data_IF_065027994860
#
_entry.id   IF_065027994860
#
_cell.length_a   1.000
_cell.length_b   1.000
_cell.length_c   1.000
_cell.angle_alpha   90.00
_cell.angle_beta   90.00
_cell.angle_gamma   90.00
#
_symmetry.space_group_name_H-M   'P 1'
#
loop_
_entity.id
_entity.type
_entity.pdbx_description
1 polymer ?
#
# COMPACT_ATOMS: atom_id res chain seq x y z
N UNK A 1 -19.06 31.62 -50.44
CA UNK A 1 -20.05 32.54 -49.45
C UNK A 1 -20.82 32.00 -49.32
N UNK A 2 -21.13 32.45 -47.45
CA UNK A 2 -21.75 31.64 -46.56
C UNK A 2 -23.18 32.23 -46.60
N UNK A 3 -23.85 31.05 -47.25
CA UNK A 3 -25.71 31.61 -46.70
C UNK A 3 -25.97 30.25 -45.90
N UNK A 4 -26.32 31.24 -44.69
CA UNK A 4 -27.42 30.25 -43.68
C UNK A 4 -28.92 30.98 -44.22
N UNK A 5 -29.37 29.96 -44.18
CA UNK A 5 -30.71 30.26 -43.91
C UNK A 5 -31.20 29.45 -42.87
N UNK A 6 -31.77 30.21 -41.73
CA UNK A 6 -33.07 29.60 -40.68
C UNK A 6 -34.17 29.38 -41.22
N UNK A 7 -35.05 28.05 -41.25
CA UNK A 7 -36.22 27.78 -40.92
C UNK A 7 -36.62 27.36 -39.71
N UNK A 8 -37.39 27.96 -38.93
CA UNK A 8 -37.88 27.45 -37.98
C UNK A 8 -39.37 26.57 -38.17
N UNK A 9 -38.90 25.84 -37.46
CA UNK A 9 -40.35 24.48 -37.58
C UNK A 9 -40.60 24.04 -36.03
N UNK A 10 -41.76 24.84 -35.61
CA UNK A 10 -42.51 24.35 -34.04
C UNK A 10 -43.46 23.53 -34.58
N UNK A 11 -43.24 22.12 -34.25
CA UNK A 11 -43.75 21.25 -34.19
C UNK A 11 -44.52 20.79 -32.73
N UNK A 12 -45.40 20.70 -31.70
CA UNK A 12 -46.29 20.25 -31.34
C UNK A 12 -46.45 19.16 -31.31
N UNK A 13 -45.83 17.75 -30.84
CA UNK A 13 -46.03 16.28 -30.54
C UNK A 13 -46.65 16.44 -28.65
N UNK A 14 -47.77 15.73 -28.97
CA UNK A 14 -48.27 15.62 -27.64
C UNK A 14 -47.36 14.62 -26.48
N UNK A 15 -47.49 14.90 -25.19
CA UNK A 15 -47.10 14.13 -24.26
C UNK A 15 -48.22 13.05 -24.29
N UNK A 16 -48.00 11.76 -24.20
CA UNK A 16 -48.56 10.58 -24.18
C UNK A 16 -47.55 10.00 -22.79
N UNK A 17 -47.90 10.12 -21.79
CA UNK A 17 -47.32 8.88 -20.53
C UNK A 17 -47.94 8.07 -20.81
N UNK A 18 -46.88 6.66 -21.26
CA UNK A 18 -47.49 5.27 -21.18
C UNK A 18 -46.15 4.61 -20.19
N UNK A 19 -46.26 4.22 -18.87
CA UNK A 19 -45.70 3.42 -17.87
C UNK A 19 -45.10 2.13 -18.48
N UNK A 20 -44.12 1.88 -18.57
CA UNK A 20 -43.19 0.42 -19.10
C UNK A 20 -42.01 0.17 -18.31
N UNK A 21 -41.90 -0.33 -17.00
CA UNK A 21 -41.27 -0.04 -15.98
C UNK A 21 -40.81 -1.65 -16.72
N UNK A 22 -39.90 -2.12 -17.75
CA UNK A 22 -39.24 -2.97 -17.63
C UNK A 22 -38.31 -3.33 -17.28
N UNK A 23 -37.59 -4.03 -15.73
CA UNK A 23 -36.44 -3.66 -15.22
C UNK A 23 -35.83 -4.43 -15.89
N UNK A 24 -34.41 -4.50 -17.02
CA UNK A 24 -33.65 -5.52 -17.34
C UNK A 24 -32.84 -5.62 -15.94
N UNK A 25 -32.80 -6.83 -15.04
CA UNK A 25 -32.45 -7.64 -14.06
C UNK A 25 -30.59 -7.65 -14.76
N UNK A 26 -29.79 -6.74 -14.88
CA UNK A 26 -28.70 -6.64 -15.20
C UNK A 26 -28.17 -7.71 -14.19
N UNK A 27 -28.25 -9.10 -14.27
CA UNK A 27 -27.08 -10.16 -13.31
C UNK A 27 -25.73 -9.94 -13.67
N UNK A 28 -25.05 -8.95 -13.07
CA UNK A 28 -23.28 -8.71 -13.01
C UNK A 28 -22.71 -9.93 -12.51
N UNK A 29 -22.70 -10.61 -13.64
CA UNK A 29 -21.83 -12.02 -13.43
C UNK A 29 -20.54 -11.14 -12.88
N UNK A 30 -20.57 -11.54 -11.35
CA UNK A 30 -19.24 -11.27 -10.60
C UNK A 30 -17.82 -12.28 -11.15
N UNK A 31 -16.99 -11.34 -12.04
CA UNK A 31 -15.76 -11.75 -12.29
C UNK A 31 -15.20 -12.48 -10.88
N UNK A 32 -15.37 -13.74 -10.89
CA UNK A 32 -14.41 -13.95 -9.14
C UNK A 32 -12.96 -14.16 -9.73
N UNK A 33 -12.43 -13.02 -9.76
CA UNK A 33 -11.05 -12.80 -10.02
C UNK A 33 -10.16 -13.91 -8.83
N UNK A 34 -9.52 -14.86 -9.47
CA UNK A 34 -8.97 -15.78 -8.74
C UNK A 34 -8.38 -14.82 -7.51
N UNK A 35 -8.36 -15.29 -6.59
CA UNK A 35 -7.60 -14.43 -5.14
C UNK A 35 -6.28 -15.64 -4.96
N UNK A 36 -5.15 -14.96 -6.06
CA UNK A 36 -3.98 -15.02 -6.05
C UNK A 36 -3.94 -14.72 -4.56
N UNK A 37 -3.32 -15.60 -3.70
CA UNK A 37 -2.78 -15.48 -2.33
C UNK A 37 -1.83 -14.55 -2.80
N UNK A 38 -1.65 -13.29 -3.01
CA UNK A 38 -0.64 -12.23 -2.88
C UNK A 38 0.72 -12.70 -2.27
N UNK A 39 1.56 -13.41 -2.67
CA UNK A 39 2.53 -13.70 -1.59
C UNK A 39 3.37 -12.33 -1.11
N UNK A 40 3.81 -12.68 0.16
CA UNK A 40 3.47 -11.36 0.72
C UNK A 40 5.25 -10.89 0.29
N UNK A 41 5.31 -9.45 -0.05
CA UNK A 41 6.73 -8.80 -0.25
C UNK A 41 8.39 -9.21 1.21
N UNK A 42 7.52 -9.66 1.96
CA UNK A 42 7.98 -10.21 2.98
C UNK A 42 8.20 -11.29 3.89
N UNK A 43 9.00 -12.01 4.81
CA UNK A 43 9.03 -12.88 5.58
C UNK A 43 9.04 -12.88 6.94
N UNK A 44 8.77 -13.52 7.85
CA UNK A 44 8.60 -13.32 9.58
C UNK A 44 9.67 -14.03 9.74
N UNK A 45 10.87 -13.93 10.35
CA UNK A 45 11.64 -14.39 11.29
C UNK A 45 11.19 -15.65 12.18
N UNK A 46 10.26 -15.75 12.83
CA UNK A 46 10.03 -16.41 13.53
C UNK A 46 8.03 -15.78 13.51
N UNK A 47 7.65 -17.15 14.29
CA UNK A 47 6.22 -17.27 14.60
C UNK A 47 5.85 -16.32 15.20
N UNK A 48 6.61 -15.90 16.29
CA UNK A 48 5.92 -14.64 17.26
C UNK A 48 5.90 -13.32 16.70
N UNK A 49 6.45 -13.18 15.64
CA UNK A 49 6.84 -11.74 14.92
C UNK A 49 5.46 -11.55 14.15
N UNK A 50 4.82 -10.80 14.94
CA UNK A 50 3.22 -10.39 14.62
C UNK A 50 3.43 -8.77 13.37
N UNK A 51 3.06 -9.51 12.13
CA UNK A 51 3.22 -8.57 10.85
C UNK A 51 1.90 -8.56 10.62
N UNK A 52 0.62 -9.05 11.06
CA UNK A 52 -0.35 -9.11 10.19
C UNK A 52 -1.60 -7.85 10.22
N UNK A 53 -1.22 -6.84 10.89
CA UNK A 53 -1.49 -5.87 11.44
C UNK A 53 -1.03 -4.37 10.50
N UNK A 54 0.13 -4.89 9.70
CA UNK A 54 0.80 -3.94 8.62
C UNK A 54 -0.27 -3.22 8.00
N UNK A 55 -0.33 -2.22 7.88
CA UNK A 55 -0.93 -0.98 6.91
C UNK A 55 -0.37 -1.22 5.54
N UNK A 56 -0.97 -1.10 4.76
CA UNK A 56 -1.35 -0.86 3.34
C UNK A 56 0.03 -0.06 2.63
N UNK A 57 -0.09 0.87 3.44
CA UNK A 57 1.26 2.03 3.39
C UNK A 57 2.96 1.29 3.37
N UNK A 58 2.49 0.73 4.64
CA UNK A 58 4.01 -0.26 5.78
C UNK A 58 4.33 -1.46 4.43
N UNK A 59 3.46 -1.83 4.17
CA UNK A 59 3.39 -3.11 3.20
C UNK A 59 4.14 -2.76 1.80
N UNK A 60 3.41 -1.47 1.19
CA UNK A 60 4.12 -1.07 -0.08
C UNK A 60 5.56 -0.91 0.28
N UNK A 61 6.33 0.21 0.99
CA UNK A 61 7.30 0.28 1.30
C UNK A 61 7.95 -0.60 1.22
N UNK A 62 7.84 -2.09 2.13
CA UNK A 62 8.25 -3.17 1.99
C UNK A 62 8.62 -4.11 1.10
N UNK A 63 7.47 -4.13 0.27
CA UNK A 63 7.34 -4.42 -1.60
C UNK A 63 8.11 -3.69 -2.30
N UNK A 64 8.68 -2.27 -2.24
CA UNK A 64 9.57 -1.44 -2.59
C UNK A 64 10.79 -2.05 -2.82
N UNK A 65 11.22 -2.39 -1.19
CA UNK A 65 12.39 -2.87 -0.89
C UNK A 65 12.67 -4.02 -1.42
N UNK A 66 11.44 -4.86 -1.65
CA UNK A 66 12.04 -5.94 -2.16
C UNK A 66 12.07 -5.96 -3.56
N UNK A 67 11.32 -5.33 -4.06
CA UNK A 67 11.32 -5.29 -5.47
C UNK A 67 13.02 -4.57 -5.98
N UNK A 68 13.42 -3.12 -5.18
CA UNK A 68 14.63 -2.51 -5.33
C UNK A 68 15.79 -3.98 -5.46
N UNK A 69 15.97 -4.48 -4.36
CA UNK A 69 16.70 -5.08 -3.77
C UNK A 69 17.10 -6.70 -4.34
N UNK A 70 15.75 -7.01 -5.02
CA UNK A 70 15.23 -8.41 -5.75
C UNK A 70 15.05 -9.30 -4.81
N UNK A 71 15.36 -9.00 -3.54
CA UNK A 71 14.97 -10.05 -2.26
C UNK A 71 13.85 -9.63 -0.98
N UNK A 72 13.15 -10.73 -0.37
CA UNK A 72 12.39 -10.26 0.27
C UNK A 72 12.95 -10.01 1.66
N UNK A 73 12.54 -8.76 2.39
CA UNK A 73 13.10 -8.37 3.65
C UNK A 73 12.71 -9.51 4.99
N UNK A 74 13.42 -9.95 5.81
CA UNK A 74 12.95 -10.60 6.94
C UNK A 74 12.50 -9.94 7.75
N UNK A 75 11.48 -9.39 8.53
CA UNK A 75 11.00 -9.16 9.57
C UNK A 75 11.28 -9.73 10.81
N UNK A 76 11.86 -9.16 11.78
CA UNK A 76 12.80 -9.40 12.87
C UNK A 76 11.77 -9.06 14.01
N UNK A 77 11.13 -7.81 13.79
CA UNK A 77 9.97 -6.99 14.90
C UNK A 77 9.12 -6.34 14.06
N UNK A 78 7.74 -6.69 14.16
CA UNK A 78 6.98 -5.84 14.02
C UNK A 78 5.76 -5.25 15.23
N UNK A 79 4.69 -5.55 15.11
CA UNK A 79 3.87 -5.03 16.09
C UNK A 79 4.37 -5.14 17.24
N UNK A 80 4.42 -4.67 18.47
CA UNK A 80 4.61 -4.53 19.87
C UNK A 80 3.09 -3.75 20.92
N UNK A 81 2.26 -4.51 21.43
CA UNK A 81 0.90 -4.03 22.02
C UNK A 81 2.16 -3.12 23.35
N UNK A 82 2.80 -3.81 23.89
CA UNK A 82 3.48 -2.84 24.98
C UNK A 82 5.03 -2.35 25.06
N UNK A 83 5.48 -1.36 23.88
CA UNK A 83 6.65 -0.76 23.58
C UNK A 83 7.05 -0.22 24.73
N UNK A 84 8.36 -0.62 24.87
CA UNK A 84 8.88 0.37 25.91
C UNK A 84 9.19 1.79 25.99
N UNK A 85 9.61 2.15 24.82
CA UNK A 85 9.34 3.93 24.16
C UNK A 85 8.36 4.04 23.88
N UNK A 86 7.82 5.40 24.75
CA UNK A 86 6.42 6.24 24.50
C UNK A 86 6.86 7.03 22.71
N UNK A 87 5.66 6.36 22.52
CA UNK A 87 5.91 7.31 20.93
C UNK A 87 6.11 6.31 19.63
N UNK A 88 6.14 5.07 20.43
CA UNK A 88 7.15 3.97 19.43
C UNK A 88 5.81 3.74 18.15
N UNK A 89 6.52 3.67 16.84
CA UNK A 89 5.34 3.21 15.95
C UNK A 89 5.37 1.63 15.97
N UNK A 90 5.82 1.29 16.60
CA UNK A 90 5.92 -0.99 16.62
C UNK A 90 4.72 -0.81 17.29
N UNK A 91 4.41 0.22 18.28
CA UNK A 91 3.02 0.24 19.11
C UNK A 91 2.03 0.39 18.28
N UNK A 92 2.28 1.06 17.42
CA UNK A 92 1.07 1.47 15.89
C UNK A 92 0.83 0.28 15.07
N UNK A 93 1.70 -0.59 14.94
CA UNK A 93 1.78 -1.35 13.80
C UNK A 93 2.07 -0.92 12.68
N UNK A 94 2.70 0.64 12.82
CA UNK A 94 3.45 1.26 11.58
C UNK A 94 4.90 1.19 11.53
N UNK A 95 5.19 0.02 12.15
CA UNK A 95 6.78 0.20 11.86
C UNK A 95 6.91 -1.48 11.48
N UNK A 96 8.60 -1.57 11.07
CA UNK A 96 8.76 -3.44 11.16
C UNK A 96 10.98 -3.16 11.25
N UNK A 97 10.94 -3.81 11.42
CA UNK A 97 12.74 -3.94 11.64
C UNK A 97 12.72 -5.14 10.77
N UNK A 98 13.55 -5.01 10.06
CA UNK A 98 13.58 -5.94 9.18
C UNK A 98 15.33 -6.20 8.87
N UNK A 99 16.21 -6.96 8.35
CA UNK A 99 17.52 -7.88 7.59
C UNK A 99 17.01 -8.06 6.38
N UNK A 100 17.44 -7.72 5.17
CA UNK A 100 18.32 -8.97 4.09
C UNK A 100 19.27 -9.79 4.24
N UNK A 101 19.40 -10.75 4.50
CA UNK A 101 20.49 -11.57 4.20
C UNK A 101 21.32 -11.23 3.30
N UNK A 102 22.87 -11.25 3.53
CA UNK A 102 23.41 -11.51 2.10
C UNK A 102 23.63 -9.88 1.54
N UNK A 103 22.37 -8.86 2.05
CA UNK A 103 22.99 -7.07 1.84
C UNK A 103 23.96 -7.00 2.57
N UNK A 104 24.50 -5.54 2.06
CA UNK A 104 25.05 -4.59 3.32
C UNK A 104 23.70 -3.49 3.98
N UNK A 105 23.83 -3.00 4.91
CA UNK A 105 22.68 -2.23 5.68
C UNK A 105 22.62 -0.50 4.46
N UNK A 106 23.66 -0.59 4.00
CA UNK A 106 23.77 0.84 3.34
C UNK A 106 22.78 0.42 2.21
N UNK A 107 22.59 -0.81 1.01
CA UNK A 107 22.18 -1.12 0.25
C UNK A 107 20.67 -1.40 0.78
N UNK A 108 20.39 -1.97 1.70
CA UNK A 108 19.04 -1.46 2.40
C UNK A 108 18.68 -0.51 2.69
N UNK A 109 18.94 0.21 3.04
CA UNK A 109 18.97 2.05 3.34
C UNK A 109 18.85 2.65 2.45
N UNK A 110 19.56 2.82 1.44
CA UNK A 110 19.10 3.36 0.08
C UNK A 110 17.86 2.94 -0.96
N UNK A 111 17.55 1.31 -0.74
CA UNK A 111 16.48 0.95 -1.01
C UNK A 111 15.21 1.47 -0.38
N UNK A 112 15.50 1.68 0.90
CA UNK A 112 14.12 2.00 1.64
C UNK A 112 14.08 3.91 1.61
N UNK A 113 15.03 4.73 1.09
CA UNK A 113 15.00 5.63 1.36
C UNK A 113 14.28 5.95 -0.19
N UNK A 114 14.47 5.15 -1.23
CA UNK A 114 13.56 5.44 -2.44
C UNK A 114 12.21 5.23 -2.40
N UNK A 115 11.71 4.69 -1.23
CA UNK A 115 10.32 4.29 -1.44
C UNK A 115 9.35 5.23 -0.73
N UNK A 116 8.23 5.38 -2.00
CA UNK A 116 7.24 6.03 -1.54
C UNK A 116 6.47 5.75 -0.41
N UNK A 117 6.18 7.30 0.33
CA UNK A 117 5.33 6.59 1.83
C UNK A 117 6.39 6.24 2.95
N UNK A 118 7.54 6.00 2.92
CA UNK A 118 8.93 5.97 3.80
C UNK A 118 8.61 7.16 4.82
N UNK A 119 8.79 6.88 5.63
CA UNK A 119 8.37 7.82 7.31
C UNK A 119 10.00 7.58 7.48
N UNK A 120 9.73 7.07 8.65
CA UNK A 120 11.44 7.04 9.34
C UNK A 120 12.25 5.52 9.25
N UNK A 121 13.62 6.14 8.85
CA UNK A 121 14.63 4.63 8.43
C UNK A 121 15.67 4.91 9.99
N UNK A 122 15.47 3.91 10.59
CA UNK A 122 16.79 3.75 11.59
C UNK A 122 17.32 2.58 11.70
N UNK A 123 19.04 2.68 12.00
CA UNK A 123 20.26 1.80 11.75
C UNK A 123 20.81 1.02 13.37
N UNK A 124 20.13 -0.04 13.30
CA UNK A 124 21.46 -0.88 14.69
C UNK A 124 22.54 -1.31 14.77
N UNK A 125 23.01 -1.18 15.57
CA UNK A 125 24.61 -1.72 15.55
C UNK A 125 24.71 -3.45 15.48
N UNK A 126 23.58 -4.00 15.68
CA UNK A 126 23.54 -5.48 15.38
C UNK A 126 22.74 -5.87 13.43
N UNK A 127 23.14 -4.67 12.80
CA UNK A 127 22.55 -4.74 11.44
C UNK A 127 21.01 -4.85 11.24
N UNK A 128 20.02 -4.72 12.13
CA UNK A 128 18.37 -4.41 11.80
C UNK A 128 18.50 -2.93 11.32
N UNK A 129 17.79 -2.85 10.05
CA UNK A 129 17.11 -2.00 9.71
C UNK A 129 15.86 -1.38 10.24
N UNK A 130 15.42 -0.10 10.81
CA UNK A 130 14.02 0.07 11.47
C UNK A 130 13.03 1.13 9.95
N UNK A 131 12.13 0.27 9.84
CA UNK A 131 11.24 1.04 8.91
C UNK A 131 9.87 1.37 9.17
N UNK A 132 9.60 2.42 8.86
CA UNK A 132 8.06 3.06 9.13
C UNK A 132 7.02 3.70 8.10
N UNK A 133 6.17 4.06 8.79
CA UNK A 133 5.34 4.88 7.47
C UNK A 133 5.01 6.59 8.58
N UNK A 134 5.43 6.72 9.43
CA UNK A 134 5.67 8.03 10.31
C UNK A 134 6.04 9.42 9.79
N UNK A 135 6.31 10.43 10.44
CA UNK A 135 6.83 11.20 10.04
C UNK A 135 8.65 11.30 9.65
N UNK A 136 8.87 11.82 8.96
CA UNK A 136 10.17 11.47 8.11
C UNK A 136 11.19 11.52 9.43
N UNK A 137 12.35 10.81 9.51
CA UNK A 137 13.05 10.67 10.50
C UNK A 137 14.42 9.39 10.24
N UNK A 138 15.78 10.10 10.34
CA UNK A 138 16.83 9.24 9.95
C UNK A 138 17.60 9.36 11.17
N UNK A 139 17.90 7.61 11.72
CA UNK A 139 18.88 7.58 12.88
C UNK A 139 19.66 6.41 13.10
N UNK A 140 21.10 6.58 13.40
CA UNK A 140 21.60 5.30 13.90
C UNK A 140 21.65 5.24 15.46
N UNK A 141 21.48 3.86 16.20
CA UNK A 141 21.10 3.57 17.33
C UNK A 141 22.14 2.85 17.75
N UNK A 142 23.64 2.88 17.98
CA UNK A 142 24.18 2.27 18.76
C UNK A 142 24.94 2.98 19.84
#
# INVERSE_FOLDING_TARGET
MQNAILLAMAGLFAFQSATGAVGQDMKRHGVHLPKHQARLAYTVQTVSVRAGCFPGRLRAVLSHIAAKTGRRPVITSGHRPHPRRHGSLHGKCLAADIRIPGLSERTIIAAARSAPGIGGIGSYCNGIIHVDVGPQRRWVDC
#
